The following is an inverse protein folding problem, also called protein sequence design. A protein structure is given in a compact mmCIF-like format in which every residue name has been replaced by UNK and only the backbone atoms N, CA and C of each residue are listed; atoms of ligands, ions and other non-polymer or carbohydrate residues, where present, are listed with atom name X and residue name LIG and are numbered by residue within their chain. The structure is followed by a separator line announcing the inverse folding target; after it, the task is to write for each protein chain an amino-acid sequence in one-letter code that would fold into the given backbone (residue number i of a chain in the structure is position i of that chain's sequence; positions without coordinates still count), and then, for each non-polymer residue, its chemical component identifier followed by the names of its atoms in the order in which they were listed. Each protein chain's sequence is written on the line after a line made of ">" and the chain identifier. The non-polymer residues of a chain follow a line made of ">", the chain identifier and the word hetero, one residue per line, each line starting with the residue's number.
data_IF_510379488345
#
_entry.id   IF_510379488345
#
_cell.length_a   1.000
_cell.length_b   1.000
_cell.length_c   1.000
_cell.angle_alpha   90.00
_cell.angle_beta   90.00
_cell.angle_gamma   90.00
#
_symmetry.space_group_name_H-M   'P 1'
#
loop_
_entity.id
_entity.type
_entity.pdbx_description
1 polymer ?
#
# COMPACT_ATOMS: atom_id res chain seq x y z
N UNK A 1 4.25 4.90 13.22
CA UNK A 1 5.16 4.33 12.23
C UNK A 1 5.24 5.68 11.05
N UNK A 2 6.69 6.34 10.36
CA UNK A 2 6.49 7.15 9.79
C UNK A 2 7.50 6.02 8.75
N UNK A 3 7.15 5.35 7.60
CA UNK A 3 8.04 4.84 6.74
C UNK A 3 8.20 5.68 5.67
N UNK A 4 9.54 6.62 6.06
CA UNK A 4 10.37 7.05 5.05
C UNK A 4 11.15 6.25 4.05
N UNK A 5 10.53 5.71 3.33
CA UNK A 5 10.92 4.87 1.99
C UNK A 5 10.74 6.15 0.75
N UNK A 6 12.49 6.48 0.78
CA UNK A 6 12.65 6.95 -0.72
C UNK A 6 12.79 5.77 -1.54
N UNK A 7 11.86 5.50 -2.25
CA UNK A 7 11.95 4.54 -3.81
C UNK A 7 11.57 3.05 -3.22
N UNK A 8 10.56 2.26 -2.61
CA UNK A 8 9.72 1.48 -2.45
C UNK A 8 9.41 1.08 -4.01
N UNK A 9 9.46 -0.12 -4.28
CA UNK A 9 8.46 -0.55 -5.59
C UNK A 9 7.21 -1.29 -5.13
N UNK A 10 6.43 -1.26 -5.11
CA UNK A 10 5.16 -1.78 -5.06
C UNK A 10 5.21 -3.62 -6.08
N UNK A 11 5.49 -4.37 -5.17
CA UNK A 11 5.50 -5.72 -6.03
C UNK A 11 4.71 -6.50 -6.14
N UNK A 12 3.62 -6.42 -4.83
CA UNK A 12 2.41 -7.29 -5.10
C UNK A 12 0.92 -6.58 -4.62
N UNK A 13 -0.11 -6.24 -4.93
CA UNK A 13 -1.28 -5.79 -4.71
C UNK A 13 -2.31 -7.62 -4.28
N UNK A 14 -3.12 -6.86 -3.50
CA UNK A 14 -4.27 -7.73 -3.30
C UNK A 14 -5.43 -7.33 -2.46
N UNK A 15 -6.81 -7.59 -2.91
CA UNK A 15 -7.89 -6.63 -2.13
C UNK A 15 -8.97 -8.11 -1.75
N UNK A 16 -9.46 -8.09 -0.61
CA UNK A 16 -10.69 -9.39 -0.55
C UNK A 16 -11.61 -8.76 -0.26
N UNK A 17 -12.80 -8.28 -1.52
CA UNK A 17 -13.83 -8.23 -0.81
C UNK A 17 -14.98 -8.48 0.52
N UNK A 18 -14.77 -9.69 0.33
CA UNK A 18 -15.32 -9.91 1.90
C UNK A 18 -14.86 -9.46 3.26
N UNK A 19 -13.96 -9.74 3.36
CA UNK A 19 -13.26 -8.73 4.30
C UNK A 19 -12.78 -7.75 4.44
N UNK A 20 -13.35 -6.69 3.66
CA UNK A 20 -13.24 -5.16 2.82
C UNK A 20 -11.64 -4.94 3.57
N UNK A 21 -10.14 -6.32 3.00
CA UNK A 21 -9.07 -5.69 3.25
C UNK A 21 -8.20 -5.55 1.91
N UNK A 22 -7.39 -5.04 2.27
CA UNK A 22 -6.43 -5.03 1.15
C UNK A 22 -5.12 -5.28 1.45
N UNK A 23 -4.19 -6.14 1.04
CA UNK A 23 -2.50 -5.81 1.39
C UNK A 23 -1.72 -5.58 0.12
N UNK A 24 -0.74 -4.50 0.40
CA UNK A 24 0.46 -4.22 -0.29
C UNK A 24 1.50 -4.55 -0.02
N UNK A 25 2.52 -5.36 -0.80
CA UNK A 25 3.99 -6.01 -0.58
C UNK A 25 5.06 -4.69 -1.02
N UNK A 26 5.63 -4.06 -0.51
CA UNK A 26 6.64 -3.42 -1.02
C UNK A 26 8.13 -4.08 -1.19
N UNK A 27 8.90 -3.89 -1.95
CA UNK A 27 10.55 -4.41 -2.03
C UNK A 27 10.52 -3.04 -1.93
N UNK A 28 11.76 -2.55 -0.39
CA UNK A 28 12.54 -1.63 -0.26
C UNK A 28 13.84 -1.77 -0.78
N UNK A 29 14.10 -0.59 -1.44
CA UNK A 29 15.94 -0.38 -1.67
C UNK A 29 16.45 0.30 -0.50
N UNK A 30 17.56 -0.28 0.65
CA UNK A 30 18.42 0.46 0.67
C UNK A 30 19.27 1.26 -0.12
N UNK A 31 19.31 2.87 0.13
CA UNK A 31 21.03 3.45 -0.79
C UNK A 31 21.59 3.09 -1.24
N UNK A 32 22.45 2.38 0.02
CA UNK A 32 23.62 2.21 -0.10
C UNK A 32 23.54 0.49 0.15
N UNK A 33 23.12 -0.53 0.65
CA UNK A 33 23.53 -2.07 0.80
C UNK A 33 21.88 -3.10 0.01
N UNK A 34 22.28 -4.01 -0.53
CA UNK A 34 21.61 -4.84 -1.26
C UNK A 34 20.71 -5.88 -0.82
N UNK A 35 20.68 -5.75 0.58
CA UNK A 35 19.35 -6.30 1.08
C UNK A 35 18.13 -5.81 1.17
N UNK A 36 17.52 -6.49 -0.13
CA UNK A 36 16.21 -6.28 -0.49
C UNK A 36 15.37 -6.33 0.73
N UNK A 37 14.35 -5.61 1.46
CA UNK A 37 13.81 -5.95 2.36
C UNK A 37 12.28 -5.97 1.39
N UNK A 38 11.64 -6.94 2.26
CA UNK A 38 10.02 -6.68 1.55
C UNK A 38 9.48 -6.80 2.87
N UNK A 39 8.06 -5.61 2.82
CA UNK A 39 7.61 -5.19 4.13
C UNK A 39 6.23 -5.07 3.44
N UNK A 40 4.67 -6.03 3.75
CA UNK A 40 3.89 -6.30 4.18
C UNK A 40 3.07 -5.57 4.34
N UNK A 41 2.01 -4.56 4.18
CA UNK A 41 0.94 -4.17 4.68
C UNK A 41 -0.56 -4.11 4.48
N UNK A 42 -1.35 -4.66 5.60
CA UNK A 42 -2.38 -5.16 5.24
C UNK A 42 -3.53 -3.87 6.31
N UNK A 43 -4.12 -3.26 5.07
CA UNK A 43 -5.10 -2.71 5.53
C UNK A 43 -6.39 -3.18 6.00
N UNK A 44 -6.90 -3.19 7.26
CA UNK A 44 -8.25 -4.24 7.70
C UNK A 44 -9.27 -2.94 8.17
N UNK A 45 -10.52 -3.32 7.29
CA UNK A 45 -11.77 -2.66 7.49
C UNK A 45 -11.76 -1.65 6.87
N UNK A 46 -11.93 -1.74 5.95
CA UNK A 46 -11.55 -0.31 4.74
C UNK A 46 -12.94 0.03 4.70
N UNK A 47 -13.39 1.25 5.02
CA UNK A 47 -14.75 2.03 5.17
C UNK A 47 -14.74 2.75 3.37
N UNK A 48 -13.60 2.80 2.99
CA UNK A 48 -13.84 3.84 1.38
C UNK A 48 -13.37 2.86 0.90
N UNK A 49 -14.24 1.58 0.79
CA UNK A 49 -13.66 0.20 -0.02
C UNK A 49 -14.00 0.47 -1.88
N UNK A 50 -14.99 1.19 -2.15
CA UNK A 50 -15.42 1.21 -3.38
C UNK A 50 -14.48 2.11 -4.15
N UNK A 51 -13.57 2.98 -3.44
CA UNK A 51 -12.68 3.90 -4.05
C UNK A 51 -11.06 2.59 -3.67
N UNK A 52 -11.27 1.99 -2.91
CA UNK A 52 -9.70 1.44 -2.89
C UNK A 52 -9.77 0.56 -4.15
N UNK A 53 -10.94 -0.57 -4.22
CA UNK A 53 -11.50 -1.37 -5.46
C UNK A 53 -11.02 -0.96 -6.52
N UNK A 54 -11.94 0.55 -6.60
CA UNK A 54 -11.31 1.10 -8.21
C UNK A 54 -9.99 1.51 -8.54
N UNK A 55 -9.41 1.59 -7.23
CA UNK A 55 -7.87 2.00 -7.56
C UNK A 55 -6.98 1.28 -7.86
N UNK A 56 -7.10 -0.13 -6.93
CA UNK A 56 -6.41 -1.68 -7.05
C UNK A 56 -6.92 -2.29 -8.55
N UNK A 57 -7.70 -2.08 -8.85
CA UNK A 57 -8.57 -2.63 -10.42
C UNK A 57 -7.60 -2.18 -11.55
N UNK A 58 -7.08 -0.59 -11.46
CA UNK A 58 -6.29 0.02 -12.43
C UNK A 58 -5.16 -0.79 -12.01
N UNK A 59 -3.89 -1.33 -10.93
CA UNK A 59 -3.00 -0.89 -10.49
C UNK A 59 -2.90 -2.81 -11.01
N UNK A 60 -3.82 -3.59 -10.44
CA UNK A 60 -3.76 -4.97 -11.35
C UNK A 60 -4.04 -5.36 -12.96
N UNK A 61 -5.39 -4.67 -13.41
CA UNK A 61 -5.26 -4.61 -14.85
C UNK A 61 -3.92 -4.40 -15.58
N UNK A 62 -3.31 -3.43 -15.27
CA UNK A 62 -2.16 -3.05 -16.05
C UNK A 62 -0.71 -4.05 -15.53
N UNK A 63 -0.77 -4.84 -14.36
CA UNK A 63 0.21 -6.04 -14.21
C UNK A 63 0.38 -7.10 -14.89
N UNK A 64 1.67 -7.34 -15.50
CA UNK A 64 1.73 -8.25 -16.51
C UNK A 64 2.21 -9.60 -15.43
N UNK A 65 1.48 -10.93 -15.46
CA UNK A 65 1.43 -11.64 -14.87
C UNK A 65 2.95 -12.91 -15.34
N UNK A 66 3.64 -12.25 -16.54
CA UNK A 66 4.85 -12.61 -17.05
C UNK A 66 5.69 -12.03 -16.88
N UNK A 67 5.78 -10.51 -16.49
CA UNK A 67 7.07 -9.62 -16.01
C UNK A 67 6.92 -10.15 -14.54
N UNK A 68 8.76 -10.32 -14.40
CA UNK A 68 8.91 -10.23 -13.31
C UNK A 68 8.92 -9.28 -12.32
N UNK A 69 8.34 -7.83 -13.15
CA UNK A 69 8.38 -6.80 -12.73
C UNK A 69 7.59 -6.26 -12.09
N UNK A 70 8.04 -5.07 -10.90
CA UNK A 70 7.51 -4.35 -9.94
C UNK A 70 5.88 -3.70 -10.85
N UNK A 71 5.29 -3.36 -9.91
CA UNK A 71 3.62 -3.12 -10.36
C UNK A 71 3.71 -1.55 -10.49
N UNK A 72 4.54 -0.65 -9.24
CA UNK A 72 4.39 0.77 -9.97
C UNK A 72 5.56 1.11 -8.82
N UNK A 73 6.19 2.08 -8.48
CA UNK A 73 7.05 2.74 -7.49
C UNK A 73 5.94 3.36 -6.59
N UNK A 74 6.82 3.24 -5.16
CA UNK A 74 5.96 3.79 -4.22
C UNK A 74 6.77 5.45 -4.13
N UNK A 75 6.01 6.79 -4.22
CA UNK A 75 6.57 7.96 -4.31
C UNK A 75 5.98 8.45 -2.60
N UNK A 76 4.90 7.94 -1.67
CA UNK A 76 4.75 8.20 -0.55
C UNK A 76 3.83 7.20 -0.06
N UNK A 77 4.09 6.29 1.20
CA UNK A 77 3.20 6.00 2.22
C UNK A 77 3.23 6.49 3.48
N UNK A 78 1.99 7.09 3.67
CA UNK A 78 2.45 7.77 5.35
C UNK A 78 0.81 7.47 5.99
N UNK A 79 0.99 7.70 7.12
CA UNK A 79 -0.48 8.00 8.38
C UNK A 79 -0.74 9.25 8.16
N UNK A 80 -1.86 9.41 7.98
CA UNK A 80 -2.31 11.17 8.27
C UNK A 80 -2.18 11.20 9.72
N UNK A 81 -1.72 12.13 10.07
CA UNK A 81 -1.27 12.79 11.52
C UNK A 81 -1.80 13.98 12.23
N UNK A 82 -2.84 14.31 10.41
CA UNK A 82 -3.55 16.02 10.79
C UNK A 82 -4.76 15.36 11.57
N UNK A 83 -5.85 14.71 11.62
CA UNK A 83 -6.82 14.15 12.44
C UNK A 83 -6.12 13.25 13.41
N UNK A 84 -6.63 13.98 14.24
CA UNK A 84 -6.50 12.68 15.83
C UNK A 84 -7.01 11.45 15.21
N UNK A 85 -6.86 10.15 15.31
CA UNK A 85 -6.24 9.28 14.66
C UNK A 85 -7.53 8.90 16.37
N UNK A 86 -9.05 8.28 15.92
CA UNK A 86 -9.68 7.84 16.99
C UNK A 86 -9.61 6.18 17.30
N UNK A 87 -9.56 5.56 18.22
CA UNK A 87 -8.91 4.67 18.96
C UNK A 87 -9.13 3.27 17.71
N UNK A 88 -10.44 3.50 16.86
CA UNK A 88 -10.85 2.60 15.79
C UNK A 88 -10.22 2.98 13.90
N UNK A 89 -10.12 4.28 14.09
CA UNK A 89 -9.22 4.77 12.70
C UNK A 89 -8.63 5.14 12.10
N UNK A 90 -7.83 4.58 11.22
CA UNK A 90 -6.38 5.31 9.82
C UNK A 90 -7.02 5.34 8.66
N UNK A 91 -5.76 6.87 8.77
CA UNK A 91 -6.18 7.40 7.32
C UNK A 91 -4.57 6.75 7.08
N UNK A 92 -4.27 6.56 5.66
CA UNK A 92 -3.08 6.23 5.02
C UNK A 92 -3.10 6.61 3.44
N UNK A 93 -2.32 7.37 3.52
CA UNK A 93 -2.03 8.27 2.01
C UNK A 93 -0.81 7.10 1.50
N UNK A 94 -1.33 6.99 0.07
CA UNK A 94 -0.35 6.04 -0.91
C UNK A 94 -0.45 6.93 -2.00
N UNK A 95 0.89 7.24 -2.32
CA UNK A 95 1.00 7.42 -3.89
C UNK A 95 1.99 6.65 -4.85
N UNK A 96 1.39 6.10 -5.75
CA UNK A 96 2.15 5.59 -7.02
C UNK A 96 2.66 6.36 -8.03
N UNK A 97 3.58 6.65 -8.60
CA UNK A 97 4.26 7.01 -9.61
C UNK A 97 3.15 6.90 -10.84
N UNK A 98 3.05 6.36 -10.90
CA UNK A 98 1.93 6.09 -12.54
C UNK A 98 0.39 6.22 -11.98
N UNK A 99 -0.09 5.63 -10.98
CA UNK A 99 -1.61 5.53 -10.57
C UNK A 99 -2.22 6.62 -9.60
N UNK A 100 -1.11 7.32 -9.38
CA UNK A 100 -1.37 9.20 -8.70
C UNK A 100 -1.81 8.16 -7.53
N UNK A 101 -2.46 9.53 -6.24
CA UNK A 101 -2.88 9.38 -4.88
C UNK A 101 -4.38 9.00 -4.60
N UNK A 102 -4.39 7.59 -3.53
CA UNK A 102 -5.33 6.98 -2.40
C UNK A 102 -5.18 7.55 -1.26
N UNK A 103 -6.11 7.80 -0.73
CA UNK A 103 -6.41 7.87 0.73
C UNK A 103 -7.06 6.74 1.43
N UNK A 104 -6.79 5.91 1.72
CA UNK A 104 -7.48 4.40 2.37
C UNK A 104 -8.02 4.96 4.14
N UNK A 105 -8.94 4.57 4.47
CA UNK A 105 -9.72 4.96 5.29
C UNK A 105 -10.06 3.51 5.74
N UNK A 106 -9.47 2.88 6.96
CA UNK A 106 -9.39 1.71 7.37
C UNK A 106 -9.37 1.28 9.07
N UNK A 107 -9.59 0.47 9.61
CA UNK A 107 -9.78 0.24 11.31
C UNK A 107 -8.36 0.05 11.68
N UNK A 108 -7.47 -0.77 10.99
CA UNK A 108 -6.16 -1.00 11.46
C UNK A 108 -5.13 -1.32 10.00
N UNK A 109 -3.40 -0.54 10.44
CA UNK A 109 -2.73 -1.59 8.95
C UNK A 109 -2.03 -2.27 9.99
N UNK A 110 -1.35 -3.16 9.91
CA UNK A 110 -0.52 -4.25 10.40
C UNK A 110 0.78 -4.34 9.35
N UNK A 111 1.30 -4.08 9.86
CA UNK A 111 2.77 -4.87 9.42
C UNK A 111 2.95 -6.05 9.52
N UNK A 112 3.22 -6.64 8.68
CA UNK A 112 3.71 -8.61 8.84
C UNK A 112 5.61 -8.25 8.21
N UNK A 113 5.93 -9.29 8.77
CA UNK A 113 6.93 -10.66 7.52
C UNK A 113 6.15 -11.04 6.78
N UNK A 114 6.56 -11.56 5.60
CA UNK A 114 6.07 -12.39 4.52
C UNK A 114 6.23 -13.92 5.50
#
# INVERSE_FOLDING_TARGET
>A
MHYQYHDGLLEQASLDASDRSAVLTFLLYAVFDRTRARVSLRFEGIYNFAAVQAYFAKVLSDADPEADDCLDRCDALHRDTKRPASARSSYVFLRLAHYGSLRIHCEAVVEGPL
#
